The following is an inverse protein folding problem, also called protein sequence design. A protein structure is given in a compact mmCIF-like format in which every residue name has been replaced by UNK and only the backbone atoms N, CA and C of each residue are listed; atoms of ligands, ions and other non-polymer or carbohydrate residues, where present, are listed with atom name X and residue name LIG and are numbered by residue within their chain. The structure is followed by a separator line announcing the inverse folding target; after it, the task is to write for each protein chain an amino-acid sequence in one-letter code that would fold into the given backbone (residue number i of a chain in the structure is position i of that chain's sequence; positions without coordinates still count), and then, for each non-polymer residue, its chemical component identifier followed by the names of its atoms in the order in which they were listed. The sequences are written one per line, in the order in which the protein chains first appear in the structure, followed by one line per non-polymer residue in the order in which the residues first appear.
data_IF_135475327742
#
_entry.id   IF_135475327742
#
_cell.length_a   1.000
_cell.length_b   1.000
_cell.length_c   1.000
_cell.angle_alpha   90.00
_cell.angle_beta   90.00
_cell.angle_gamma   90.00
#
_symmetry.space_group_name_H-M   'P 1'
#
loop_
_entity.id
_entity.type
_entity.pdbx_description
1 polymer ?
#
# COMPACT_ATOMS: atom_id res chain seq x y z
N UNK A 1 14.96 8.31 -14.02
CA UNK A 1 13.88 9.22 -13.81
C UNK A 1 12.73 8.30 -12.32
N UNK A 2 12.77 9.21 -11.31
CA UNK A 2 12.12 8.74 -10.54
C UNK A 2 10.70 8.82 -10.75
N UNK A 3 9.68 8.18 -11.02
CA UNK A 3 8.16 8.01 -11.68
C UNK A 3 7.65 8.53 -10.18
N UNK A 4 7.43 9.79 -9.69
CA UNK A 4 6.30 10.06 -8.86
C UNK A 4 5.21 8.59 -9.03
N UNK A 5 5.25 8.11 -7.93
CA UNK A 5 4.20 7.20 -7.08
C UNK A 5 3.28 7.46 -7.51
N UNK A 6 2.70 9.28 -6.61
CA UNK A 6 1.57 9.21 -6.69
C UNK A 6 1.45 10.37 -7.96
N UNK A 7 0.12 10.73 -8.50
CA UNK A 7 0.04 11.73 -9.80
C UNK A 7 -0.50 12.83 -9.03
N UNK A 8 -1.21 12.86 -7.90
CA UNK A 8 -1.27 14.28 -7.35
C UNK A 8 -1.04 14.27 -5.61
N UNK A 9 -1.05 15.16 -4.82
CA UNK A 9 -1.31 15.46 -3.68
C UNK A 9 -2.60 14.71 -3.45
N UNK A 10 -3.77 14.63 -4.23
CA UNK A 10 -4.97 13.92 -3.52
C UNK A 10 -4.87 12.87 -3.72
N UNK A 11 -4.31 12.15 -4.47
CA UNK A 11 -4.16 10.80 -4.42
C UNK A 11 -3.09 10.10 -3.20
N UNK A 12 -2.32 11.16 -3.28
CA UNK A 12 -1.66 10.96 -1.90
C UNK A 12 -1.92 10.83 -0.22
N UNK A 13 -3.22 11.82 -0.02
CA UNK A 13 -4.01 11.87 0.81
C UNK A 13 -4.34 10.67 1.24
N UNK A 14 -4.92 10.30 -0.23
CA UNK A 14 -6.09 9.54 -0.30
C UNK A 14 -5.34 7.85 0.15
N UNK A 15 -3.71 7.69 0.27
CA UNK A 15 -3.30 6.35 0.38
C UNK A 15 -2.75 6.93 1.60
N UNK A 16 -2.62 7.73 2.77
CA UNK A 16 -2.31 8.31 3.76
C UNK A 16 -2.81 7.31 4.66
N UNK A 17 -4.16 7.62 4.82
CA UNK A 17 -4.97 6.82 5.61
C UNK A 17 -5.04 5.25 5.55
N UNK A 18 -4.74 5.13 4.47
CA UNK A 18 -4.20 2.93 4.47
C UNK A 18 -2.98 2.85 4.84
N UNK A 19 -1.74 3.57 4.99
CA UNK A 19 -0.69 3.73 5.27
C UNK A 19 -0.37 3.76 7.16
N UNK A 20 -1.25 4.88 7.58
CA UNK A 20 -1.35 5.16 8.78
C UNK A 20 -2.19 3.79 9.74
N UNK A 21 -2.82 3.39 8.87
CA UNK A 21 -3.91 2.55 9.59
C UNK A 21 -2.71 0.89 9.73
N UNK A 22 -2.28 0.93 8.36
CA UNK A 22 -1.25 -0.35 8.54
C UNK A 22 -0.60 -0.54 9.48
N UNK A 23 0.50 1.09 9.44
CA UNK A 23 1.34 1.46 10.57
C UNK A 23 0.83 0.89 12.19
N UNK A 24 -0.32 1.53 12.53
CA UNK A 24 -0.67 1.15 13.41
C UNK A 24 -1.62 -0.39 13.99
N UNK A 25 -2.00 -1.10 13.07
CA UNK A 25 -2.07 -2.26 13.07
C UNK A 25 -0.95 -3.18 13.41
N UNK A 26 0.01 -2.87 12.24
CA UNK A 26 1.48 -3.21 12.64
C UNK A 26 2.68 -2.93 13.46
N UNK A 27 2.59 -2.44 14.54
CA UNK A 27 3.42 -1.84 15.54
C UNK A 27 4.34 -1.02 14.67
N UNK A 28 4.60 -0.87 13.43
CA UNK A 28 5.91 -0.41 12.51
C UNK A 28 5.57 1.10 12.55
N UNK A 29 6.68 2.21 12.11
CA UNK A 29 6.78 3.06 11.78
C UNK A 29 6.29 3.74 10.50
N UNK A 30 5.03 4.50 10.39
CA UNK A 30 4.87 4.96 9.11
C UNK A 30 5.57 5.25 7.84
N UNK A 31 7.22 5.47 8.10
CA UNK A 31 7.76 6.04 7.12
C UNK A 31 8.39 4.55 6.63
N UNK A 32 8.50 3.08 7.08
CA UNK A 32 8.53 2.20 6.70
C UNK A 32 7.36 1.38 6.20
N UNK A 33 6.41 1.45 6.88
CA UNK A 33 5.24 1.10 6.09
C UNK A 33 4.93 1.64 4.63
N UNK A 34 5.39 3.42 4.58
CA UNK A 34 4.89 3.79 3.59
C UNK A 34 6.15 3.03 1.86
N UNK A 35 7.14 3.22 2.58
CA UNK A 35 8.49 2.86 1.43
C UNK A 35 7.75 1.37 0.90
N UNK A 36 6.97 0.11 1.71
CA UNK A 36 6.76 -0.97 1.18
C UNK A 36 5.20 -0.54 0.59
N UNK A 37 4.58 0.09 0.96
CA UNK A 37 2.90 0.74 0.28
C UNK A 37 3.51 0.87 -1.10
N UNK A 38 4.09 1.81 -1.13
CA UNK A 38 4.71 2.69 -2.43
C UNK A 38 5.29 1.67 -3.63
N UNK A 39 6.02 0.92 -2.75
CA UNK A 39 6.41 -0.11 -4.08
C UNK A 39 5.69 -1.47 -4.67
N UNK A 40 4.15 -0.99 -3.64
CA UNK A 40 3.58 -2.29 -3.91
C UNK A 40 2.11 -1.75 -5.12
N UNK A 41 2.03 0.18 -4.02
CA UNK A 41 1.39 0.86 -5.33
C UNK A 41 1.84 1.08 -6.69
N UNK A 42 3.11 0.67 -6.50
CA UNK A 42 3.58 1.05 -8.09
C UNK A 42 3.86 -0.44 -8.72
N UNK A 43 3.92 -1.39 -8.27
CA UNK A 43 3.34 -2.99 -9.20
C UNK A 43 1.81 -2.52 -9.77
N UNK A 44 1.12 -2.49 -8.73
CA UNK A 44 -0.21 -2.69 -8.61
C UNK A 44 -0.45 -1.51 -9.87
N UNK A 45 0.12 -0.23 -10.22
CA UNK A 45 -0.10 0.69 -11.22
C UNK A 45 0.32 0.30 -12.50
N UNK A 46 0.86 -0.16 -12.42
CA UNK A 46 1.44 -0.92 -13.88
C UNK A 46 0.27 -1.70 -14.10
N UNK A 47 -0.06 -3.22 -13.39
CA UNK A 47 -0.68 -4.24 -13.89
C UNK A 47 -2.51 -3.99 -13.98
N UNK A 48 -2.67 -2.83 -13.53
CA UNK A 48 -4.40 -2.27 -13.34
C UNK A 48 -4.85 -2.18 -14.42
N UNK A 49 -5.84 -2.59 -14.87
CA UNK A 49 -7.06 -2.03 -15.91
C UNK A 49 -8.06 -0.71 -15.31
N UNK A 50 -7.95 -0.75 -13.96
CA UNK A 50 -9.00 -0.02 -13.25
C UNK A 50 -8.76 0.23 -11.70
N UNK A 51 -7.80 1.80 -11.74
CA UNK A 51 -7.40 2.24 -10.57
C UNK A 51 -7.50 2.68 -9.39
N UNK A 52 -9.05 2.75 -9.19
CA UNK A 52 -10.20 2.84 -8.23
C UNK A 52 -10.52 1.54 -7.26
N UNK A 53 -9.96 0.58 -7.53
CA UNK A 53 -9.70 -0.19 -6.69
C UNK A 53 -8.72 -1.18 -6.05
N UNK A 54 -7.49 -0.25 -6.64
CA UNK A 54 -6.31 -0.55 -6.20
C UNK A 54 -6.21 -1.10 -4.66
N UNK A 55 -6.49 -0.12 -3.66
CA UNK A 55 -6.63 -0.19 -2.22
C UNK A 55 -7.29 -1.43 -1.75
N UNK A 56 -8.15 -1.66 -2.35
CA UNK A 56 -9.02 -2.96 -1.90
C UNK A 56 -8.10 -4.43 -2.31
N UNK A 57 -7.59 -4.11 -3.39
CA UNK A 57 -6.74 -5.62 -4.30
C UNK A 57 -5.57 -5.50 -3.29
N UNK A 58 -4.84 -4.15 -2.84
CA UNK A 58 -3.88 -4.14 -2.03
C UNK A 58 -4.27 -5.14 -0.76
N UNK A 59 -5.27 -4.42 0.37
CA UNK A 59 -5.84 -4.90 1.79
C UNK A 59 -6.24 -6.58 1.21
N UNK A 60 -6.46 -7.14 0.10
CA UNK A 60 -6.84 -8.46 0.34
C UNK A 60 -5.58 -9.47 -0.22
N UNK A 61 -4.73 -8.97 -0.70
CA UNK A 61 -3.53 -9.41 -1.13
C UNK A 61 -2.49 -9.85 0.05
N UNK A 62 -2.51 -8.82 0.89
CA UNK A 62 -1.72 -8.52 1.86
C UNK A 62 -2.42 -9.78 3.37
N UNK A 63 -3.18 -9.35 3.60
CA UNK A 63 -4.31 -10.41 4.35
C UNK A 63 -4.51 -11.88 4.04
N UNK A 64 -4.37 -12.40 2.64
CA UNK A 64 -3.81 -13.71 2.00
C UNK A 64 -2.06 -14.00 2.56
N UNK A 65 -1.46 -13.31 2.39
CA UNK A 65 0.29 -13.74 2.64
C UNK A 65 0.35 -13.57 3.98
N UNK A 66 -0.41 -12.98 5.11
CA UNK A 66 -0.29 -12.87 6.31
C UNK A 66 -0.97 -14.53 7.21
N UNK A 67 -1.79 -15.16 6.22
CA UNK A 67 -2.16 -16.44 6.35
C UNK A 67 -1.51 -17.13 6.77
N UNK A 68 -0.39 -17.30 5.67
CA UNK A 68 0.86 -18.59 5.88
C UNK A 68 2.37 -18.27 6.69
N UNK A 69 1.92 -16.60 7.09
CA UNK A 69 3.49 -16.51 8.03
C UNK A 69 3.27 -17.24 9.40
N UNK A 70 4.01 -17.49 9.88
CA UNK A 70 4.02 -18.06 11.07
C UNK A 70 4.22 -16.76 11.63
N UNK A 71 3.53 -16.52 13.17
CA UNK A 71 3.48 -15.71 14.20
C UNK A 71 4.86 -16.17 15.11
N UNK A 72 5.97 -15.09 14.47
CA UNK A 72 6.82 -14.87 15.46
C UNK A 72 6.74 -14.50 16.90
#
# INVERSE_FOLDING_TARGET
METAVYEDDKERRQHLGAIHEIARMSGRPESEVGKVYEVELSKLKRTARVKIFLPVLACRMVMQNLRHLPQV
#
